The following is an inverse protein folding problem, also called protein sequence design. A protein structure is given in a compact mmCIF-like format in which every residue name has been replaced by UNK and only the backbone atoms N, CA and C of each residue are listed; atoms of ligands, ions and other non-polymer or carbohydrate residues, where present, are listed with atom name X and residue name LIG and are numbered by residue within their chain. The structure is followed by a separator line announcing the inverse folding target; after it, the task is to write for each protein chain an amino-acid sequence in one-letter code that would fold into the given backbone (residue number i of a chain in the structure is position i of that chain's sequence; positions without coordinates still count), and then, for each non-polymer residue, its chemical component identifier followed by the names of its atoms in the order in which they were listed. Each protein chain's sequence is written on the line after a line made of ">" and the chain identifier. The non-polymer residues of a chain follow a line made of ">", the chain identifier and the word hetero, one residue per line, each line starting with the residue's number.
data_IF_831419497768
#
_entry.id   IF_831419497768
#
_cell.length_a   1.000
_cell.length_b   1.000
_cell.length_c   1.000
_cell.angle_alpha   90.00
_cell.angle_beta   90.00
_cell.angle_gamma   90.00
#
_symmetry.space_group_name_H-M   'P 1'
#
loop_
_entity.id
_entity.type
_entity.pdbx_description
1 polymer ?
#
# COMPACT_ATOMS: atom_id res chain seq x y z
N UNK A 1 9.63 -13.49 -13.39
CA UNK A 1 8.19 -12.53 -14.33
C UNK A 1 8.14 -12.18 -12.96
N UNK A 2 7.65 -10.18 -12.45
CA UNK A 2 7.79 -9.22 -11.50
C UNK A 2 7.24 -7.76 -12.22
N UNK A 3 5.97 -7.18 -11.38
CA UNK A 3 5.90 -6.42 -11.90
C UNK A 3 5.80 -5.05 -10.90
N UNK A 4 5.95 -3.66 -11.18
CA UNK A 4 6.96 -2.72 -9.93
C UNK A 4 5.90 -1.35 -10.32
N UNK A 5 5.29 -0.54 -9.79
CA UNK A 5 4.67 0.82 -9.78
C UNK A 5 5.33 1.66 -8.93
N UNK A 6 5.62 2.68 -9.00
CA UNK A 6 6.08 3.88 -8.28
C UNK A 6 5.00 4.87 -7.76
N UNK A 7 5.04 5.32 -6.84
CA UNK A 7 4.11 5.97 -6.03
C UNK A 7 3.44 7.33 -6.51
N UNK A 8 3.63 7.80 -8.05
CA UNK A 8 2.83 8.41 -8.47
C UNK A 8 1.79 8.39 -9.69
N UNK A 9 1.99 6.29 -9.96
CA UNK A 9 0.71 5.95 -10.08
C UNK A 9 -0.72 6.02 -9.88
N UNK A 10 -1.69 6.17 -10.59
CA UNK A 10 -2.76 6.56 -9.70
C UNK A 10 -3.49 5.40 -8.57
N UNK A 11 -3.15 4.48 -8.61
CA UNK A 11 -3.41 3.38 -7.61
C UNK A 11 -2.74 3.99 -6.10
N UNK A 12 -1.52 3.78 -6.54
CA UNK A 12 -0.63 3.93 -5.65
C UNK A 12 -0.75 5.80 -4.85
N UNK A 13 -1.46 6.02 -5.70
CA UNK A 13 -2.04 7.64 -5.09
C UNK A 13 -3.01 7.66 -4.43
N UNK A 14 -4.06 6.75 -4.80
CA UNK A 14 -4.81 6.39 -4.15
C UNK A 14 -4.65 5.57 -2.45
N UNK A 15 -3.94 5.22 -2.76
CA UNK A 15 -2.97 4.10 -1.46
C UNK A 15 -2.54 4.96 -0.57
N UNK A 16 -1.78 6.44 -0.85
CA UNK A 16 -1.13 7.18 -0.21
C UNK A 16 -2.54 7.77 0.38
N UNK A 17 -3.21 8.38 -0.47
CA UNK A 17 -4.66 9.24 0.30
C UNK A 17 -4.91 7.99 1.41
N UNK A 18 -5.35 6.81 1.03
CA UNK A 18 -5.68 5.97 2.50
C UNK A 18 -5.09 5.84 3.26
N UNK A 19 -3.80 5.58 3.37
CA UNK A 19 -2.83 5.39 4.03
C UNK A 19 -2.57 7.10 5.14
N UNK A 20 -2.74 8.56 4.35
CA UNK A 20 -2.67 9.36 5.39
C UNK A 20 -3.87 9.85 5.78
N UNK A 21 -4.77 9.17 5.61
CA UNK A 21 -5.95 8.93 6.49
C UNK A 21 -5.93 8.50 7.39
N UNK A 22 -5.31 7.31 7.72
CA UNK A 22 -5.35 6.44 8.43
C UNK A 22 -4.11 6.72 9.39
N UNK A 23 -3.25 7.64 9.24
CA UNK A 23 -2.02 8.13 9.99
C UNK A 23 -2.49 9.51 11.13
N UNK A 24 -4.19 10.30 10.10
CA UNK A 24 -4.55 11.35 10.91
C UNK A 24 -5.11 10.74 11.94
N UNK A 25 -5.90 9.16 11.13
CA UNK A 25 -6.48 8.65 12.91
C UNK A 25 -5.89 8.39 14.13
N UNK A 26 -4.47 8.11 13.67
CA UNK A 26 -3.22 7.47 14.49
C UNK A 26 -2.91 8.75 15.26
N UNK A 27 -3.07 10.20 14.21
CA UNK A 27 -2.67 10.63 15.18
C UNK A 27 -3.70 11.64 16.22
N UNK A 28 -4.65 11.10 15.81
CA UNK A 28 -5.89 11.24 17.13
C UNK A 28 -6.48 10.75 18.52
N UNK A 29 -6.06 9.08 18.18
CA UNK A 29 -6.24 8.07 19.12
C UNK A 29 -5.06 7.21 18.82
N UNK A 30 -5.05 6.24 19.97
CA UNK A 30 -3.58 5.09 20.03
C UNK A 30 -3.92 4.17 19.11
N UNK A 31 -5.45 3.65 18.94
CA UNK A 31 -5.49 2.39 18.54
C UNK A 31 -7.01 2.59 17.66
N UNK A 32 -7.03 3.56 16.68
CA UNK A 32 -8.13 3.86 15.97
C UNK A 32 -8.58 3.19 14.86
N UNK A 33 -10.24 2.90 14.75
CA UNK A 33 -10.74 1.56 14.20
C UNK A 33 -10.77 2.88 12.97
N UNK A 34 -9.93 2.13 11.56
CA UNK A 34 -10.41 2.89 10.86
C UNK A 34 -10.45 2.35 9.28
N UNK A 35 -11.49 2.11 8.28
CA UNK A 35 -11.26 1.51 6.90
C UNK A 35 -11.39 2.75 5.83
N UNK A 36 -10.57 2.97 5.09
CA UNK A 36 -10.54 4.41 4.06
C UNK A 36 -10.05 3.66 2.80
N UNK A 37 -11.26 3.16 1.45
CA UNK A 37 -10.99 3.44 0.39
C UNK A 37 -11.22 4.30 -0.49
N UNK A 38 -10.57 4.81 -1.87
CA UNK A 38 -10.29 5.75 -2.30
C UNK A 38 -10.09 5.26 -4.32
N UNK A 39 -11.12 5.74 -4.77
CA UNK A 39 -11.37 5.84 -5.90
C UNK A 39 -11.04 7.72 -6.65
N UNK A 40 -9.73 7.57 -7.41
CA UNK A 40 -9.50 9.09 -8.41
C UNK A 40 -9.00 8.93 -9.45
N UNK A 41 -9.53 9.53 -10.16
CA UNK A 41 -9.23 10.09 -11.67
C UNK A 41 -9.92 11.14 -12.27
N UNK A 42 -9.72 11.57 -13.49
CA UNK A 42 -10.07 12.76 -14.14
C UNK A 42 -10.66 14.05 -13.45
N UNK A 43 -9.78 14.41 -12.34
CA UNK A 43 -10.13 15.56 -11.48
C UNK A 43 -10.93 15.64 -10.35
N UNK A 44 -11.32 13.90 -10.31
CA UNK A 44 -12.15 13.55 -8.94
C UNK A 44 -11.67 12.84 -8.17
N UNK A 45 -11.67 12.96 -6.89
CA UNK A 45 -11.74 11.88 -5.97
C UNK A 45 -12.23 11.33 -4.43
N UNK A 46 -12.78 10.67 -4.54
CA UNK A 46 -14.27 9.04 -3.46
C UNK A 46 -13.28 9.27 -2.64
N UNK A 47 -13.54 9.35 -1.46
CA UNK A 47 -13.04 8.54 -0.49
C UNK A 47 -14.28 8.12 0.56
N UNK A 48 -14.21 7.06 1.07
CA UNK A 48 -15.60 6.52 1.86
C UNK A 48 -14.36 5.80 2.84
N UNK A 49 -15.12 6.47 3.99
CA UNK A 49 -14.68 6.21 5.29
C UNK A 49 -15.40 5.26 6.53
N UNK A 50 -14.85 4.94 7.05
CA UNK A 50 -15.77 4.24 8.04
C UNK A 50 -14.67 4.04 9.67
N UNK A 51 -15.15 5.10 10.16
CA UNK A 51 -14.38 4.96 11.70
C UNK A 51 -14.88 5.10 13.46
N UNK A 52 -14.36 5.24 13.91
CA UNK A 52 -14.64 5.26 15.38
C UNK A 52 -14.42 6.65 15.87
N UNK A 53 -13.31 7.26 15.38
CA UNK A 53 -12.21 8.22 15.59
C UNK A 53 -13.16 9.74 15.00
N UNK A 54 -13.12 10.38 15.56
CA UNK A 54 -13.28 11.76 14.86
C UNK A 54 -11.74 12.69 13.87
N UNK A 55 -12.62 12.78 12.73
CA UNK A 55 -11.84 12.80 11.76
C UNK A 55 -11.88 14.59 11.36
N UNK A 56 -11.14 15.63 11.23
CA UNK A 56 -11.39 16.68 10.26
C UNK A 56 -11.42 16.76 9.19
N UNK A 57 -12.38 17.05 8.39
CA UNK A 57 -12.20 17.10 6.69
C UNK A 57 -11.69 18.02 6.18
N UNK A 58 -10.95 18.95 6.80
CA UNK A 58 -10.08 19.72 6.17
C UNK A 58 -8.50 19.01 6.00
N UNK A 59 -8.31 18.70 7.65
CA UNK A 59 -6.99 17.59 7.24
C UNK A 59 -6.78 16.55 5.97
N UNK A 60 -8.16 16.09 5.61
CA UNK A 60 -8.22 14.99 4.81
C UNK A 60 -8.39 15.91 3.33
N UNK A 61 -8.55 17.22 3.63
CA UNK A 61 -8.98 17.57 1.98
C UNK A 61 -7.16 18.43 1.79
N UNK A 62 -6.42 18.30 2.70
CA UNK A 62 -5.35 19.09 2.39
C UNK A 62 -4.23 18.08 2.16
N UNK A 63 -4.39 16.89 2.39
CA UNK A 63 -3.91 15.69 2.20
C UNK A 63 -4.29 15.07 0.81
N UNK A 64 -5.26 14.80 0.79
CA UNK A 64 -5.34 14.71 -0.94
C UNK A 64 -5.08 15.61 -1.88
N UNK A 65 -5.27 17.59 -1.14
CA UNK A 65 -4.68 18.01 -2.28
C UNK A 65 -2.73 18.32 -1.92
N UNK A 66 -2.65 17.57 -1.33
CA UNK A 66 -0.87 17.41 -1.13
C UNK A 66 -0.54 16.34 -1.88
N UNK A 67 -1.21 14.87 -2.16
CA UNK A 67 -0.65 13.51 -2.90
C UNK A 67 -1.24 14.07 -4.19
N UNK A 68 -2.38 14.29 -4.78
CA UNK A 68 -2.74 14.23 -5.72
C UNK A 68 -3.43 15.38 -6.34
N UNK A 69 -2.94 16.66 -6.04
CA UNK A 69 -3.10 18.67 -6.51
C UNK A 69 -4.80 18.21 -6.73
N UNK A 70 -4.65 19.39 -7.98
CA UNK A 70 -6.21 20.04 -8.02
C UNK A 70 -7.11 18.76 -8.63
N UNK A 71 -7.59 17.86 -7.82
CA UNK A 71 -9.14 17.42 -7.90
C UNK A 71 -9.75 17.42 -6.96
N UNK A 72 -11.03 17.67 -6.96
CA UNK A 72 -12.46 17.62 -6.37
C UNK A 72 -12.66 16.35 -5.51
N UNK A 73 -12.43 16.79 -4.10
CA UNK A 73 -12.80 15.42 -3.07
C UNK A 73 -14.15 15.37 -2.64
N UNK A 74 -14.20 14.48 -2.67
CA UNK A 74 -16.24 13.65 -2.35
C UNK A 74 -15.90 12.63 -1.36
N UNK A 75 -16.16 13.57 -0.06
CA UNK A 75 -15.54 12.37 1.08
C UNK A 75 -17.16 12.30 1.99
N UNK A 76 -17.25 10.94 2.16
CA UNK A 76 -17.63 10.34 3.08
C UNK A 76 -17.43 9.47 4.21
N UNK A 77 -17.77 10.08 5.92
CA UNK A 77 -17.36 9.56 6.81
C UNK A 77 -18.69 8.46 7.43
N UNK A 78 -18.65 7.42 7.75
CA UNK A 78 -19.91 6.66 8.16
C UNK A 78 -19.06 6.29 9.76
N UNK A 79 -20.13 6.11 10.65
CA UNK A 79 -19.15 5.17 12.12
C UNK A 79 -18.99 3.81 11.64
N UNK A 80 -18.20 3.16 12.65
CA UNK A 80 -17.82 1.74 12.07
C UNK A 80 -19.14 1.17 12.90
N UNK A 81 -19.33 0.12 12.47
CA UNK A 81 -20.37 -1.11 12.74
C UNK A 81 -20.60 -1.43 14.06
N UNK A 82 -21.15 -0.97 15.23
CA UNK A 82 -21.36 -1.84 17.04
C UNK A 82 -20.72 -3.10 16.72
N UNK A 83 -21.12 -3.73 15.90
CA UNK A 83 -21.20 -5.41 16.27
C UNK A 83 -19.24 -5.94 16.16
N UNK A 84 -19.38 -5.40 15.17
CA UNK A 84 -17.79 -5.42 14.54
C UNK A 84 -16.79 -4.71 15.84
N UNK A 85 -17.09 -3.68 16.23
CA UNK A 85 -16.53 -2.61 17.67
C UNK A 85 -16.73 -3.15 18.67
N UNK A 86 -17.39 -4.35 19.25
CA UNK A 86 -17.66 -4.91 20.27
C UNK A 86 -16.93 -5.93 20.25
N UNK A 87 -16.51 -6.56 18.52
CA UNK A 87 -15.70 -8.23 19.22
C UNK A 87 -14.27 -7.53 19.63
N UNK A 88 -13.95 -6.17 19.43
CA UNK A 88 -12.76 -5.82 19.57
C UNK A 88 -12.74 -5.30 21.52
N UNK A 89 -13.58 -5.59 21.98
CA UNK A 89 -13.30 -5.11 23.39
C UNK A 89 -12.81 -5.82 24.67
N UNK A 90 -11.95 -4.98 24.80
CA UNK A 90 -11.22 -5.89 26.08
C UNK A 90 -9.77 -6.65 25.92
N UNK A 91 -9.86 -7.09 25.06
CA UNK A 91 -8.47 -7.47 24.32
C UNK A 91 -8.27 -7.44 22.28
N UNK A 92 -7.22 -7.26 21.75
CA UNK A 92 -7.42 -7.31 20.95
C UNK A 92 -6.83 -8.45 20.07
N UNK A 93 -8.21 -8.61 19.00
CA UNK A 93 -8.46 -10.35 18.18
C UNK A 93 -8.09 -10.13 16.86
N UNK A 94 -7.87 -10.87 16.05
CA UNK A 94 -7.97 -10.92 14.39
C UNK A 94 -9.50 -10.18 14.23
N UNK A 95 -9.34 -9.33 13.23
CA UNK A 95 -10.66 -8.26 13.03
C UNK A 95 -11.53 -8.72 11.55
N UNK A 96 -10.90 -9.67 11.21
CA UNK A 96 -11.70 -10.80 10.01
C UNK A 96 -11.27 -12.07 9.65
N UNK A 97 -11.69 -13.26 9.21
CA UNK A 97 -11.08 -14.06 8.86
C UNK A 97 -9.84 -14.01 7.57
N UNK A 98 -9.33 -14.50 7.38
CA UNK A 98 -8.51 -14.82 6.35
C UNK A 98 -6.98 -16.02 5.81
N UNK A 99 -6.32 -15.72 5.01
CA UNK A 99 -5.61 -16.66 4.25
C UNK A 99 -4.50 -15.59 3.98
N UNK A 100 -3.18 -15.81 4.89
CA UNK A 100 -2.31 -14.87 4.85
C UNK A 100 -0.63 -15.42 4.28
N UNK A 101 0.32 -15.16 3.47
CA UNK A 101 1.66 -15.42 2.84
C UNK A 101 2.55 -14.88 2.49
N UNK A 102 3.75 -15.07 2.96
CA UNK A 102 5.03 -14.55 2.98
C UNK A 102 6.09 -15.67 2.04
N UNK A 103 6.46 -14.75 1.04
CA UNK A 103 7.12 -15.57 0.53
C UNK A 103 8.87 -14.88 0.76
N UNK A 104 9.83 -14.94 0.31
CA UNK A 104 11.32 -14.48 0.26
C UNK A 104 11.40 -14.11 -0.97
N UNK A 105 12.27 -12.70 -1.17
CA UNK A 105 11.89 -12.04 -1.79
C UNK A 105 13.08 -12.68 -2.75
N UNK A 106 13.18 -13.32 -4.09
CA UNK A 106 14.14 -13.30 -4.93
C UNK A 106 14.75 -12.03 -5.80
N UNK A 107 15.90 -12.54 -6.30
CA UNK A 107 17.06 -11.31 -6.78
C UNK A 107 16.06 -10.21 -8.01
N UNK A 108 15.24 -11.08 -8.10
CA UNK A 108 14.86 -10.38 -9.81
C UNK A 108 13.29 -9.01 -8.83
N UNK A 109 12.95 -9.52 -7.80
CA UNK A 109 12.18 -8.67 -7.13
C UNK A 109 12.67 -7.80 -6.40
N UNK A 110 14.18 -8.09 -5.76
CA UNK A 110 14.78 -7.20 -5.15
C UNK A 110 15.35 -6.17 -6.48
N UNK A 111 15.77 -6.49 -7.14
CA UNK A 111 16.48 -5.82 -8.52
C UNK A 111 15.30 -4.35 -9.17
N UNK A 112 14.23 -5.53 -9.69
CA UNK A 112 13.41 -4.35 -10.03
C UNK A 112 12.52 -3.06 -8.99
N UNK A 113 12.23 -3.17 -7.50
CA UNK A 113 12.47 -2.62 -6.81
C UNK A 113 13.45 -1.24 -6.89
N UNK A 114 14.70 -1.88 -6.85
CA UNK A 114 15.63 -1.22 -6.65
C UNK A 114 15.81 0.27 -8.09
N UNK A 115 15.76 -0.35 -8.96
CA UNK A 115 15.36 0.23 -10.62
C UNK A 115 14.47 1.21 -10.17
N UNK A 116 12.96 0.58 -10.06
CA UNK A 116 12.01 1.90 -9.80
C UNK A 116 11.85 2.47 -8.60
N UNK A 117 12.91 2.69 -7.76
CA UNK A 117 13.29 3.77 -7.10
C UNK A 117 14.05 4.48 -7.36
N UNK A 118 15.20 4.26 -7.80
CA UNK A 118 16.49 5.04 -8.11
C UNK A 118 15.71 5.75 -9.61
N UNK A 119 14.79 5.58 -10.44
CA UNK A 119 14.13 5.98 -11.56
C UNK A 119 13.33 6.73 -10.87
N UNK A 120 12.56 6.54 -10.03
CA UNK A 120 11.55 7.83 -9.36
C UNK A 120 12.19 8.71 -8.88
N UNK A 121 13.69 8.87 -7.62
CA UNK A 121 14.15 9.71 -7.50
C UNK A 121 14.16 10.56 -8.83
N UNK A 122 15.27 10.08 -9.83
CA UNK A 122 15.39 11.03 -10.66
C UNK A 122 14.02 11.74 -11.44
N UNK A 123 12.99 11.22 -11.75
CA UNK A 123 12.05 11.46 -12.64
C UNK A 123 10.47 10.89 -11.33
N UNK A 124 9.94 12.10 -10.27
CA UNK A 124 9.59 11.74 -9.50
C UNK A 124 8.10 11.93 -10.33
N UNK A 125 7.44 11.09 -11.40
CA UNK A 125 6.20 11.26 -12.07
C UNK A 125 5.58 9.50 -12.30
N UNK A 126 4.87 9.27 -12.79
CA UNK A 126 3.72 7.93 -12.83
C UNK A 126 5.08 6.94 -13.69
N UNK A 127 5.23 5.94 -12.79
CA UNK A 127 6.32 4.92 -13.63
C UNK A 127 6.04 3.47 -13.37
N UNK A 128 5.91 2.31 -14.15
CA UNK A 128 5.45 1.34 -14.23
C UNK A 128 6.54 0.15 -14.79
N UNK A 129 6.78 -0.60 -14.23
CA UNK A 129 8.44 -1.64 -14.69
C UNK A 129 7.83 -2.74 -14.54
N UNK A 130 8.64 -3.99 -15.36
CA UNK A 130 8.53 -5.38 -15.35
C UNK A 130 9.88 -5.77 -16.01
N UNK A 131 10.16 -6.52 -15.07
CA UNK A 131 11.36 -7.66 -15.34
C UNK A 131 10.57 -8.73 -15.40
N UNK A 132 11.04 -9.36 -16.46
CA UNK A 132 11.10 -11.09 -17.17
C UNK A 132 12.21 -11.53 -17.47
N UNK A 133 12.82 -12.35 -16.63
CA UNK A 133 14.07 -12.74 -17.10
C UNK A 133 14.79 -11.70 -17.29
N UNK A 134 15.68 -11.52 -18.41
CA UNK A 134 16.63 -10.48 -19.14
C UNK A 134 15.62 -9.51 -19.51
N UNK A 135 14.31 -10.03 -20.43
CA UNK A 135 13.57 -8.39 -20.47
C UNK A 135 13.14 -7.68 -19.43
N UNK A 136 13.70 -5.98 -19.49
CA UNK A 136 13.76 -4.98 -18.84
C UNK A 136 12.80 -4.08 -18.86
N UNK A 137 11.21 -4.05 -18.88
CA UNK A 137 10.47 -2.91 -19.74
C UNK A 137 10.51 -1.85 -18.59
N UNK A 138 10.86 -0.27 -19.23
CA UNK A 138 10.38 0.66 -18.07
C UNK A 138 9.63 1.51 -18.85
N UNK A 139 8.39 2.09 -18.44
CA UNK A 139 7.19 2.91 -18.76
C UNK A 139 7.51 4.37 -17.63
N UNK A 140 8.45 5.12 -18.17
CA UNK A 140 8.44 6.25 -17.15
C UNK A 140 7.81 7.69 -17.98
N UNK A 141 6.86 8.05 -17.10
CA UNK A 141 6.21 9.15 -17.88
C UNK A 141 7.36 10.29 -17.21
N UNK A 142 7.16 11.25 -18.31
CA UNK A 142 7.70 13.27 -18.13
C UNK A 142 9.19 12.73 -18.25
N UNK A 143 9.87 11.41 -18.87
CA UNK A 143 11.40 11.60 -18.67
C UNK A 143 11.77 11.12 -19.91
N UNK A 144 13.14 11.82 -20.48
CA UNK A 144 13.86 11.67 -21.38
C UNK A 144 14.35 10.15 -21.85
N UNK A 145 13.83 8.90 -22.46
CA UNK A 145 14.48 8.16 -23.34
C UNK A 145 16.19 7.55 -23.51
N UNK A 146 16.41 8.97 -23.54
CA UNK A 146 17.94 8.57 -23.74
C UNK A 146 18.27 8.42 -22.00
N UNK A 147 18.20 9.85 -21.31
CA UNK A 147 18.26 9.76 -20.29
C UNK A 147 18.57 7.93 -19.46
N UNK A 148 17.15 7.67 -19.58
CA UNK A 148 17.20 6.29 -18.90
C UNK A 148 17.78 4.89 -19.67
N UNK A 149 18.26 4.96 -20.95
CA UNK A 149 18.85 3.86 -21.72
C UNK A 149 20.61 4.18 -21.51
N UNK A 150 20.95 5.03 -21.11
CA UNK A 150 22.36 5.30 -20.53
C UNK A 150 22.73 4.56 -19.38
N UNK A 151 21.51 4.32 -18.60
CA UNK A 151 21.76 3.62 -17.56
C UNK A 151 21.34 2.57 -17.42
N UNK A 152 20.24 2.01 -18.61
CA UNK A 152 19.50 1.19 -18.63
C UNK A 152 19.59 0.47 -19.96
N UNK A 153 20.82 0.32 -20.90
CA UNK A 153 21.26 0.22 -22.28
C UNK A 153 20.09 -0.88 -23.14
N UNK A 154 19.96 -2.32 -22.23
CA UNK A 154 18.94 -3.20 -23.03
C UNK A 154 17.68 -2.82 -22.44
N UNK A 155 17.33 -1.94 -21.80
CA UNK A 155 15.65 -1.51 -21.48
C UNK A 155 14.54 -1.81 -22.90
N UNK A 156 13.55 -2.02 -22.69
CA UNK A 156 12.81 -1.62 -23.56
C UNK A 156 12.06 -0.53 -22.72
N UNK A 157 12.53 0.86 -23.22
CA UNK A 157 12.30 2.20 -22.58
C UNK A 157 10.88 2.88 -23.65
N UNK A 158 9.50 2.92 -22.99
CA UNK A 158 8.91 3.82 -23.18
C UNK A 158 8.44 3.34 -24.67
N UNK A 159 7.46 1.97 -24.89
CA UNK A 159 7.95 1.35 -26.33
C UNK A 159 6.11 2.05 -26.99
N UNK A 160 5.77 3.34 -26.31
CA UNK A 160 4.67 3.74 -27.25
C UNK A 160 5.44 5.07 -27.27
N UNK A 161 6.58 5.29 -26.83
CA UNK A 161 6.66 6.91 -27.36
C UNK A 161 6.06 7.74 -25.46
N UNK A 162 6.91 8.95 -25.56
CA UNK A 162 6.46 9.87 -24.52
C UNK A 162 5.37 10.20 -24.26
N UNK A 163 4.96 9.88 -22.87
CA UNK A 163 3.20 10.08 -22.52
C UNK A 163 3.58 11.21 -21.19
N UNK A 164 2.38 11.58 -20.52
CA UNK A 164 2.34 12.34 -19.32
C UNK A 164 1.86 11.73 -18.48
N UNK A 165 1.11 10.67 -17.93
CA UNK A 165 0.48 9.31 -16.89
C UNK A 165 -0.39 10.30 -16.12
N UNK A 166 -0.40 9.56 -14.69
CA UNK A 166 -0.97 10.72 -13.64
C UNK A 166 -2.38 10.02 -13.74
N UNK A 167 -3.66 10.60 -12.83
CA UNK A 167 -5.04 10.05 -12.66
C UNK A 167 -5.82 10.56 -13.89
N UNK A 168 -5.07 11.27 -14.58
CA UNK A 168 -5.98 12.11 -16.11
C UNK A 168 -5.66 10.90 -17.35
N UNK A 169 -4.73 9.92 -17.17
CA UNK A 169 -4.15 9.19 -17.86
C UNK A 169 -4.79 7.73 -17.79
N UNK A 170 -5.37 7.93 -16.30
CA UNK A 170 -5.78 6.78 -16.15
C UNK A 170 -6.34 6.71 -14.63
N UNK A 171 -7.52 5.99 -14.24
CA UNK A 171 -8.04 5.67 -12.74
C UNK A 171 -7.40 4.98 -11.96
N UNK A 172 -7.11 5.56 -10.33
CA UNK A 172 -7.09 5.00 -9.21
C UNK A 172 -7.60 4.40 -8.61
N UNK A 173 -7.44 3.12 -7.96
CA UNK A 173 -8.44 2.75 -6.63
C UNK A 173 -7.62 1.83 -5.32
N UNK A 174 -7.78 2.31 -4.49
CA UNK A 174 -6.54 1.83 -3.33
C UNK A 174 -6.69 0.39 -3.37
N UNK A 175 -5.60 -0.30 -3.11
CA UNK A 175 -5.33 -1.89 -3.56
C UNK A 175 -5.34 -2.23 -4.57
N UNK A 176 -5.72 -1.84 -5.51
CA UNK A 176 -5.27 -2.56 -7.19
C UNK A 176 -3.74 -2.63 -7.66
N UNK A 177 -2.33 -3.05 -6.25
CA UNK A 177 -1.19 -3.02 -7.05
C UNK A 177 -0.50 -4.09 -6.27
N UNK A 178 -1.39 -4.83 -5.35
CA UNK A 178 -0.79 -6.20 -4.52
C UNK A 178 0.40 -6.91 -4.84
N UNK A 179 0.58 -6.68 -6.28
CA UNK A 179 1.60 -7.71 -6.79
C UNK A 179 2.94 -6.88 -6.89
N UNK A 180 2.64 -5.39 -6.71
CA UNK A 180 3.87 -4.68 -7.00
C UNK A 180 3.99 -4.31 -5.19
N UNK A 181 3.17 -4.39 -4.12
CA UNK A 181 3.18 -4.07 -3.07
C UNK A 181 3.44 -4.91 -2.34
N UNK A 182 3.41 -6.56 -2.94
CA UNK A 182 3.74 -8.12 -2.03
C UNK A 182 4.11 -9.36 -2.57
N UNK A 183 4.66 -8.87 -3.74
CA UNK A 183 5.62 -9.83 -4.58
C UNK A 183 5.02 -10.77 -4.78
N UNK A 184 5.69 -12.18 -4.43
CA UNK A 184 4.95 -13.00 -4.42
C UNK A 184 3.84 -13.72 -3.24
N UNK A 185 4.02 -12.85 -2.24
CA UNK A 185 3.10 -12.67 -1.08
C UNK A 185 1.83 -12.71 -0.74
N UNK A 186 1.21 -11.94 -2.31
CA UNK A 186 -0.42 -11.96 -2.69
C UNK A 186 -1.24 -13.03 -2.36
N UNK A 187 -2.20 -12.17 -1.49
CA UNK A 187 -3.27 -13.07 -0.91
C UNK A 187 -4.55 -12.22 -1.37
N UNK A 188 -5.64 -12.26 -0.86
CA UNK A 188 -7.29 -11.53 -1.26
C UNK A 188 -6.80 -10.17 -0.29
N UNK A 189 -5.83 -10.06 0.46
CA UNK A 189 -6.40 -8.55 1.29
C UNK A 189 -4.95 -7.89 1.41
N UNK A 190 -5.37 -6.25 1.01
CA UNK A 190 -5.57 -5.12 0.97
C UNK A 190 -4.40 -4.86 2.30
N UNK A 191 -3.38 -4.60 1.75
CA UNK A 191 -2.35 -3.89 3.20
C UNK A 191 -2.53 -2.36 3.37
N UNK A 192 -3.45 -1.51 2.21
CA UNK A 192 -3.66 0.07 2.36
C UNK A 192 -5.05 0.84 2.74
N UNK A 193 -5.15 1.47 3.52
CA UNK A 193 -6.35 2.24 4.14
C UNK A 193 -7.48 1.49 5.09
N UNK A 194 -6.33 0.46 6.16
CA UNK A 194 -6.72 -0.01 7.33
C UNK A 194 -5.82 0.06 8.06
N UNK A 195 -6.52 0.04 9.59
CA UNK A 195 -5.68 -0.24 10.81
C UNK A 195 -5.57 -1.56 11.10
N UNK A 196 -4.23 -1.50 12.11
CA UNK A 196 -3.73 -2.65 12.49
C UNK A 196 -4.47 -3.42 13.24
N UNK A 197 -6.00 -3.47 13.36
CA UNK A 197 -6.62 -4.28 14.04
C UNK A 197 -7.07 -5.30 12.55
N UNK A 198 -6.88 -4.83 11.39
CA UNK A 198 -7.73 -5.55 10.39
C UNK A 198 -6.15 -6.83 10.13
N UNK A 199 -6.68 -8.07 9.75
CA UNK A 199 -5.92 -9.04 9.52
C UNK A 199 -4.97 -8.78 7.96
N UNK A 200 -5.70 -8.63 7.05
CA UNK A 200 -5.00 -7.81 5.88
C UNK A 200 -3.99 -6.97 6.14
N UNK A 201 -3.56 -6.06 7.38
CA UNK A 201 -2.44 -5.59 7.30
C UNK A 201 -1.77 -6.18 8.07
N UNK A 202 -1.78 -6.60 9.28
CA UNK A 202 -1.00 -6.82 10.60
C UNK A 202 -0.08 -8.39 9.70
N UNK A 203 -1.54 -9.31 9.50
CA UNK A 203 -1.10 -10.71 9.23
C UNK A 203 -0.37 -10.80 7.89
N UNK A 204 -0.67 -10.00 7.05
CA UNK A 204 0.47 -9.77 5.48
C UNK A 204 1.74 -9.07 6.41
N UNK A 205 1.40 -8.46 6.73
CA UNK A 205 3.09 -7.68 6.88
C UNK A 205 4.08 -8.53 7.91
N UNK A 206 3.05 -9.22 8.61
CA UNK A 206 3.80 -10.15 9.36
C UNK A 206 4.12 -11.39 8.87
N UNK A 207 3.40 -12.34 8.04
CA UNK A 207 3.99 -13.29 7.35
C UNK A 207 5.56 -12.84 6.26
N UNK A 208 5.03 -11.58 5.82
CA UNK A 208 5.88 -11.25 4.86
C UNK A 208 7.32 -10.86 5.67
N UNK A 209 7.55 -10.39 6.78
CA UNK A 209 8.53 -10.43 7.77
C UNK A 209 9.49 -11.17 8.13
N UNK A 210 8.12 -12.31 8.25
CA UNK A 210 8.84 -13.74 9.31
C UNK A 210 9.34 -14.51 7.93
N UNK A 211 8.57 -14.44 6.83
CA UNK A 211 9.63 -15.40 5.40
C UNK A 211 10.97 -14.68 4.84
N UNK A 212 10.96 -13.27 5.12
CA UNK A 212 12.61 -12.61 4.72
C UNK A 212 13.24 -13.01 6.07
N UNK A 213 13.11 -12.93 7.16
CA UNK A 213 14.07 -13.64 8.07
C UNK A 213 14.55 -14.49 8.07
N UNK A 214 13.12 -15.89 8.03
CA UNK A 214 13.56 -17.39 8.15
C UNK A 214 13.80 -17.85 6.29
N UNK A 215 14.11 -17.08 5.73
CA UNK A 215 14.13 -17.80 4.08
C UNK A 215 12.95 -18.60 3.54
N UNK A 216 11.49 -18.80 4.50
CA UNK A 216 10.96 -20.01 4.05
C UNK A 216 9.65 -19.40 3.67
N UNK A 217 8.61 -19.69 2.59
CA UNK A 217 7.54 -19.57 2.81
C UNK A 217 6.77 -19.88 4.15
N UNK A 218 5.82 -18.60 4.26
CA UNK A 218 5.18 -18.80 5.46
C UNK A 218 3.42 -18.56 4.87
N UNK A 219 2.73 -19.28 5.61
CA UNK A 219 1.35 -19.63 5.11
C UNK A 219 0.75 -19.31 6.81
N UNK A 220 -0.29 -18.44 6.64
CA UNK A 220 -1.43 -18.72 8.40
C UNK A 220 -2.86 -18.11 7.07
N UNK A 221 -4.11 -18.48 8.41
CA UNK A 221 -4.86 -18.45 8.21
C UNK A 221 -5.33 -17.75 9.71
N UNK A 222 -6.55 -16.97 10.18
CA UNK A 222 -7.27 -16.86 10.72
C UNK A 222 -8.87 -16.73 11.26
N UNK A 223 -9.71 -17.06 12.45
CA UNK A 223 -10.75 -16.68 12.15
C UNK A 223 -11.55 -15.07 13.11
N UNK A 224 -12.24 -14.60 12.87
CA UNK A 224 -12.70 -13.40 13.26
C UNK A 224 -12.29 -13.65 14.93
N UNK A 225 -12.08 -13.29 15.77
CA UNK A 225 -11.96 -13.02 17.14
C UNK A 225 -10.76 -13.61 17.41
N UNK A 226 -9.97 -14.35 16.82
CA UNK A 226 -8.76 -15.22 16.89
C UNK A 226 -7.94 -14.03 18.01
N UNK A 227 -7.60 -14.60 19.76
CA UNK A 227 -6.46 -13.81 20.09
C UNK A 227 -5.02 -14.40 20.01
N UNK A 228 -5.07 -15.11 19.70
CA UNK A 228 -3.38 -16.07 19.64
C UNK A 228 -3.60 -16.76 17.71
N UNK A 229 -2.32 -16.32 16.76
CA UNK A 229 -1.85 -16.66 15.72
C UNK A 229 -0.53 -16.98 15.64
N UNK A 230 -0.41 -17.61 15.27
CA UNK A 230 0.51 -18.88 15.03
C UNK A 230 1.88 -18.56 16.54
N UNK A 231 1.43 -18.52 17.08
CA UNK A 231 1.93 -18.56 19.04
C UNK A 231 2.25 -17.17 19.34
N UNK A 232 1.80 -16.55 18.67
CA UNK A 232 1.39 -14.83 19.04
C UNK A 232 0.38 -14.45 19.47
N UNK A 233 0.41 -13.13 20.94
CA UNK A 233 -0.60 -12.81 20.78
C UNK A 233 -1.20 -11.86 19.71
N UNK A 234 -2.45 -11.39 19.11
CA UNK A 234 -2.66 -10.69 18.10
C UNK A 234 -2.54 -9.00 18.21
N UNK A 235 -2.06 -8.91 19.84
CA UNK A 235 -1.45 -7.26 20.32
C UNK A 235 0.21 -7.26 19.84
N UNK A 236 0.73 -8.52 20.09
CA UNK A 236 2.30 -8.56 19.56
C UNK A 236 2.48 -8.53 18.18
N UNK A 237 1.34 -9.11 17.36
CA UNK A 237 1.72 -9.31 16.07
C UNK A 237 0.96 -7.73 15.67
N UNK A 238 0.40 -6.93 16.21
CA UNK A 238 0.26 -5.70 16.04
C UNK A 238 1.54 -4.92 16.18
N UNK A 239 2.19 -4.49 17.36
CA UNK A 239 3.21 -3.91 17.42
C UNK A 239 4.11 -4.29 16.36
N UNK A 240 4.54 -5.63 15.85
CA UNK A 240 5.37 -6.16 14.92
C UNK A 240 5.29 -5.08 14.08
N UNK A 241 3.85 -4.78 13.05
CA UNK A 241 3.25 -4.63 11.77
C UNK A 241 3.48 -2.82 12.48
N UNK A 242 3.08 -2.35 13.40
CA UNK A 242 3.56 -1.10 13.97
C UNK A 242 4.82 -0.54 13.79
N UNK A 243 5.54 -1.40 14.17
CA UNK A 243 6.84 -1.10 14.36
C UNK A 243 7.83 -0.81 12.90
N UNK A 244 7.40 -1.73 11.75
CA UNK A 244 7.58 -1.60 10.95
C UNK A 244 6.74 -0.75 9.45
N UNK A 245 5.41 -0.10 9.84
CA UNK A 245 4.98 0.77 9.51
C UNK A 245 5.78 2.42 9.69
N UNK A 246 5.97 2.59 11.50
CA UNK A 246 6.59 3.33 12.25
C UNK A 246 8.00 3.41 11.43
N UNK A 247 9.13 2.71 11.17
CA UNK A 247 10.41 2.61 10.54
C UNK A 247 10.09 3.26 9.36
N UNK A 248 9.23 3.01 8.61
CA UNK A 248 9.28 3.60 7.05
C UNK A 248 8.64 5.10 7.29
N UNK A 249 8.03 5.64 8.58
CA UNK A 249 7.16 7.13 8.68
C UNK A 249 6.25 7.21 8.27
N UNK A 250 5.46 5.96 8.62
CA UNK A 250 3.55 6.03 9.03
C UNK A 250 2.92 5.36 7.49
N UNK A 251 1.89 5.33 7.48
CA UNK A 251 0.82 4.57 6.54
C UNK A 251 0.85 5.38 5.23
N UNK A 252 0.83 6.04 5.38
CA UNK A 252 1.06 7.18 3.37
C UNK A 252 2.43 6.69 3.39
N UNK A 253 3.57 6.36 3.97
CA UNK A 253 5.05 6.44 3.31
C UNK A 253 5.17 4.78 3.52
N UNK A 254 4.63 3.79 3.97
CA UNK A 254 4.51 2.50 3.48
C UNK A 254 3.64 2.30 2.68
N UNK A 255 2.41 3.12 2.25
CA UNK A 255 1.74 2.63 0.78
C UNK A 255 2.62 3.53 -0.12
N UNK A 256 3.26 4.19 -0.02
CA UNK A 256 5.00 4.93 -1.63
C UNK A 256 5.22 3.30 -2.17
N UNK A 257 5.51 1.81 -1.40
CA UNK A 257 6.11 1.34 -2.05
C UNK A 257 5.62 -0.08 -1.70
N UNK A 258 4.74 -0.71 -0.60
CA UNK A 258 4.21 -1.38 0.01
C UNK A 258 5.55 -2.70 0.92
N UNK A 259 5.51 -3.81 0.89
CA UNK A 259 6.41 -4.54 1.31
C UNK A 259 8.13 -4.77 1.03
N UNK A 260 8.09 -4.10 -0.43
CA UNK A 260 9.26 -4.03 -0.89
C UNK A 260 9.67 -2.94 -2.04
#
# INVERSE_FOLDING_TARGET
>A
MIEKVNPSHPDKIADRIAGAIVDIAYAQEANPRIAVEVLIGHGRCHVIIETDTELSEDKIRAAIFRIAGKVEPDIQIVPQDRHLADNQKGTFRCGDNGIFRGVPLNVEQAMISSIARDLYEQFPTDGKYILDDERLIICQSNADRTAILKQYPHAEVNPLGDWTGGTDADTGATNRKLGSDMADSVTGGGLHGKDLSKADVTLNIYTFLKAQETGETVELSCAIGDEEIDGHSYSELMDIAWNHIASLGGFEKFAEWGLF
#
